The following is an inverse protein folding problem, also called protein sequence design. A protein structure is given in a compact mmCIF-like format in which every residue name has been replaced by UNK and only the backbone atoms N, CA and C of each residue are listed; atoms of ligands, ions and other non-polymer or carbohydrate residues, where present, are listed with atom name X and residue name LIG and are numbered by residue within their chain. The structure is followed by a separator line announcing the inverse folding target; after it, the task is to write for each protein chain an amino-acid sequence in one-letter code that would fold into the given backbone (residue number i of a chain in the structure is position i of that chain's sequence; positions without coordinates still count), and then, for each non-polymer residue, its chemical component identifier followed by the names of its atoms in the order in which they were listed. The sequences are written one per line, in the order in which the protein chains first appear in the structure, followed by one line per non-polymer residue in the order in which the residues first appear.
data_IF_596786809598
#
_entry.id   IF_596786809598
#
_cell.length_a   1.000
_cell.length_b   1.000
_cell.length_c   1.000
_cell.angle_alpha   90.00
_cell.angle_beta   90.00
_cell.angle_gamma   90.00
#
_symmetry.space_group_name_H-M   'P 1'
#
loop_
_entity.id
_entity.type
_entity.pdbx_description
1 polymer ?
#
# COMPACT_ATOMS: atom_id res chain seq x y z
N UNK A 1 -35.44 -13.85 11.85
CA UNK A 1 -35.66 -13.09 10.32
C UNK A 1 -34.32 -12.19 9.96
N UNK A 2 -33.43 -13.15 9.49
CA UNK A 2 -31.99 -12.99 8.82
C UNK A 2 -32.13 -11.55 8.10
N UNK A 3 -31.71 -9.99 8.46
CA UNK A 3 -31.54 -8.79 6.91
C UNK A 3 -30.98 -9.66 6.33
N UNK A 4 -31.56 -9.52 4.82
CA UNK A 4 -30.98 -9.62 3.73
C UNK A 4 -29.71 -8.93 3.54
N UNK A 5 -28.43 -9.53 2.93
CA UNK A 5 -27.23 -8.75 2.91
C UNK A 5 -27.28 -7.52 2.03
N UNK A 6 -26.81 -6.67 2.76
CA UNK A 6 -27.35 -5.12 2.09
C UNK A 6 -26.48 -4.75 0.59
N UNK A 7 -27.15 -4.67 -0.36
CA UNK A 7 -26.35 -4.93 -1.62
C UNK A 7 -25.83 -3.94 -2.18
N UNK A 8 -24.75 -3.07 -1.13
CA UNK A 8 -24.36 -2.54 -0.81
C UNK A 8 -23.09 -2.32 -2.04
N UNK A 9 -21.91 -1.60 -2.79
CA UNK A 9 -20.15 -2.22 -2.36
C UNK A 9 -19.80 -2.15 -1.09
N UNK A 10 -18.67 -2.82 -0.74
CA UNK A 10 -17.93 -3.01 0.00
C UNK A 10 -17.91 -1.39 0.64
N UNK A 11 -17.27 -1.12 2.24
CA UNK A 11 -15.78 -0.22 2.65
C UNK A 11 -14.95 -0.18 2.32
N UNK A 12 -14.16 0.63 2.38
CA UNK A 12 -12.99 0.29 1.63
C UNK A 12 -12.00 1.18 3.14
N UNK A 13 -10.94 0.38 3.61
CA UNK A 13 -10.39 0.96 4.76
C UNK A 13 -8.65 0.96 3.91
N UNK A 14 -7.87 2.53 4.23
CA UNK A 14 -6.72 1.82 3.48
C UNK A 14 -5.60 2.45 5.26
N UNK A 15 -5.14 1.44 5.76
CA UNK A 15 -4.09 1.13 7.01
C UNK A 15 -2.98 2.13 6.26
N UNK A 16 -2.72 3.09 6.70
CA UNK A 16 -1.08 4.53 6.71
C UNK A 16 -0.72 4.58 7.80
N UNK A 17 0.41 5.24 7.67
CA UNK A 17 1.75 6.06 8.31
C UNK A 17 1.39 7.31 7.60
N UNK A 18 1.57 7.98 7.88
CA UNK A 18 2.08 9.28 7.63
C UNK A 18 3.40 9.35 7.28
N UNK A 19 4.06 9.70 5.64
CA UNK A 19 5.14 9.48 5.31
C UNK A 19 6.28 10.48 6.03
N UNK A 20 6.53 10.78 7.07
CA UNK A 20 7.62 11.42 7.61
C UNK A 20 8.88 11.16 7.37
N UNK A 21 9.74 11.42 6.81
CA UNK A 21 11.42 11.83 6.15
C UNK A 21 12.29 11.16 7.94
N UNK A 22 12.58 9.52 7.89
CA UNK A 22 13.37 8.75 8.84
C UNK A 22 12.04 8.03 9.53
N UNK A 23 10.81 8.09 9.59
CA UNK A 23 9.80 7.22 10.12
C UNK A 23 8.81 6.28 9.02
N UNK A 24 9.28 6.54 8.25
CA UNK A 24 8.88 5.41 6.86
C UNK A 24 10.00 5.03 6.22
N UNK A 25 9.81 4.10 5.70
CA UNK A 25 10.98 3.48 4.34
C UNK A 25 12.30 3.41 4.85
N UNK A 26 12.51 2.93 5.97
CA UNK A 26 13.43 3.17 6.24
C UNK A 26 15.07 2.23 5.86
N UNK A 27 14.29 1.03 5.40
CA UNK A 27 15.10 -0.13 4.62
C UNK A 27 15.16 0.51 3.22
N UNK A 28 14.85 1.59 2.94
CA UNK A 28 15.11 2.53 1.45
C UNK A 28 16.54 2.95 1.65
N UNK A 29 16.72 3.32 3.06
CA UNK A 29 17.86 3.99 3.49
C UNK A 29 18.88 2.75 3.40
N UNK A 30 20.30 3.07 3.11
CA UNK A 30 20.47 4.46 2.99
C UNK A 30 21.09 4.85 1.29
N UNK A 31 19.97 3.78 0.14
CA UNK A 31 20.08 3.65 -0.77
C UNK A 31 19.03 5.19 -1.44
N UNK A 32 18.59 5.52 -0.76
CA UNK A 32 17.69 6.66 -0.83
C UNK A 32 18.32 7.61 0.51
N UNK A 33 18.29 8.90 0.44
CA UNK A 33 18.40 9.78 2.16
C UNK A 33 16.85 9.60 2.49
N UNK A 34 16.48 9.93 3.83
CA UNK A 34 15.39 9.74 4.59
C UNK A 34 13.99 10.79 3.82
N UNK A 35 14.74 11.65 3.23
CA UNK A 35 13.71 12.36 2.51
C UNK A 35 13.41 12.19 1.14
N UNK A 36 13.91 11.35 0.60
CA UNK A 36 13.73 10.52 -1.02
C UNK A 36 12.79 9.40 -0.55
N UNK A 37 13.03 8.63 0.66
CA UNK A 37 12.62 7.73 1.27
C UNK A 37 11.05 8.15 1.57
N UNK A 38 10.81 8.82 1.67
CA UNK A 38 9.77 9.49 2.32
C UNK A 38 8.86 10.04 1.45
N UNK A 39 9.32 10.81 0.33
CA UNK A 39 8.73 11.32 -1.10
C UNK A 39 8.02 9.68 -1.74
N UNK A 40 8.77 8.97 -1.69
CA UNK A 40 8.38 7.61 -2.74
C UNK A 40 7.37 6.43 -1.54
N UNK A 41 7.45 6.59 -0.11
CA UNK A 41 6.03 7.16 0.39
C UNK A 41 4.94 7.53 0.05
N UNK A 42 5.23 8.63 0.19
CA UNK A 42 3.86 9.49 0.18
C UNK A 42 3.34 9.33 -1.07
N UNK A 43 4.49 8.77 -2.63
CA UNK A 43 3.82 8.92 -3.66
C UNK A 43 3.18 7.22 -3.96
N UNK A 44 3.40 6.52 -3.16
CA UNK A 44 2.66 5.14 -3.42
C UNK A 44 1.31 5.26 -2.39
N UNK A 45 1.62 6.08 -1.78
CA UNK A 45 -0.15 6.47 -0.64
C UNK A 45 -1.20 7.29 -1.73
N UNK A 46 -0.50 7.96 -2.16
CA UNK A 46 -1.14 8.71 -3.29
C UNK A 46 -1.88 8.10 -4.68
N UNK A 47 -0.82 7.03 -4.66
CA UNK A 47 -1.15 6.48 -5.96
C UNK A 47 -2.72 5.21 -5.39
N UNK A 48 -1.99 4.58 -3.85
CA UNK A 48 -3.47 3.90 -3.46
C UNK A 48 -4.46 4.76 -3.03
N UNK A 49 -4.74 5.42 -2.73
CA UNK A 49 -5.46 6.49 -2.11
C UNK A 49 -6.41 7.00 -3.59
N UNK A 50 -6.18 7.16 -4.65
CA UNK A 50 -6.44 7.31 -6.03
C UNK A 50 -7.18 6.57 -6.23
N UNK A 51 -6.38 4.97 -6.43
CA UNK A 51 -7.15 3.87 -6.72
C UNK A 51 -8.45 3.27 -5.72
N UNK A 52 -8.43 4.20 -4.78
CA UNK A 52 -9.69 3.60 -4.11
C UNK A 52 -11.12 4.72 -3.97
N UNK A 53 -10.12 6.09 -4.08
CA UNK A 53 -10.91 7.34 -4.51
C UNK A 53 -11.64 6.92 -5.78
N UNK A 54 -11.51 5.98 -6.60
CA UNK A 54 -12.07 6.02 -8.04
C UNK A 54 -12.77 5.12 -7.70
N UNK A 55 -12.49 4.00 -6.96
CA UNK A 55 -13.43 2.54 -6.55
C UNK A 55 -14.87 2.83 -6.12
N UNK A 56 -16.26 2.19 -7.02
CA UNK A 56 -17.24 2.19 -5.85
C UNK A 56 -17.19 2.26 -4.92
N UNK A 57 -17.41 2.28 -3.44
CA UNK A 57 -17.60 2.14 -2.28
C UNK A 57 -18.58 2.82 -1.39
N UNK A 58 -18.48 2.45 -0.02
CA UNK A 58 -20.08 3.18 0.52
C UNK A 58 -19.00 4.31 1.14
N UNK A 59 -18.19 3.91 2.21
CA UNK A 59 -17.51 4.85 3.01
C UNK A 59 -15.65 4.16 2.41
N UNK A 60 -15.10 5.61 2.67
CA UNK A 60 -13.33 5.23 2.19
C UNK A 60 -13.03 5.71 3.76
N UNK A 61 -12.30 5.10 4.26
CA UNK A 61 -11.87 5.14 5.59
C UNK A 61 -9.89 5.28 5.44
N UNK A 62 -9.42 6.18 6.54
CA UNK A 62 -7.79 6.18 5.85
C UNK A 62 -7.34 5.73 7.57
N UNK A 63 -6.96 4.54 8.34
CA UNK A 63 -6.79 4.79 9.61
C UNK A 63 -5.13 4.67 9.49
N UNK A 64 -5.19 6.45 9.95
CA UNK A 64 -3.45 6.83 10.04
C UNK A 64 -3.02 6.80 11.45
N UNK A 65 -1.74 6.41 11.04
CA UNK A 65 -0.65 6.61 12.31
C UNK A 65 -0.21 7.80 11.40
N UNK A 66 -0.22 8.90 12.89
CA UNK A 66 0.27 10.56 12.33
C UNK A 66 -1.10 11.08 12.21
N UNK A 67 -0.48 12.63 11.57
CA UNK A 67 -0.97 13.60 10.78
C UNK A 67 -1.78 13.62 9.39
N UNK A 68 -2.86 13.58 8.80
CA UNK A 68 -2.97 13.83 7.15
C UNK A 68 -1.99 14.85 6.89
N UNK A 69 -1.88 15.06 5.17
CA UNK A 69 -1.47 15.81 4.74
C UNK A 69 -1.58 16.20 3.22
N UNK A 70 -1.13 16.95 2.74
CA UNK A 70 -1.54 17.66 1.56
C UNK A 70 -1.80 16.00 0.26
N UNK A 71 -1.64 14.97 1.03
CA UNK A 71 -1.84 13.62 0.05
C UNK A 71 -2.76 13.06 -0.01
N UNK A 72 -3.89 13.47 1.18
CA UNK A 72 -5.53 12.83 1.49
C UNK A 72 -5.87 13.38 0.14
N UNK A 73 -6.68 12.64 -0.40
CA UNK A 73 -7.78 13.58 -1.56
C UNK A 73 -9.11 13.61 -0.34
N UNK A 74 -9.81 14.39 -1.06
CA UNK A 74 -11.18 14.28 -0.46
C UNK A 74 -12.44 13.55 -0.50
N UNK A 75 -12.80 13.33 0.35
CA UNK A 75 -14.33 12.08 0.62
C UNK A 75 -13.64 10.79 1.71
N UNK A 76 -12.52 11.00 2.33
CA UNK A 76 -12.33 9.88 3.17
C UNK A 76 -12.45 10.55 4.55
N UNK A 77 -12.79 9.86 5.19
CA UNK A 77 -13.06 9.84 7.04
C UNK A 77 -11.63 9.29 7.77
N UNK A 78 -10.75 10.24 8.14
CA UNK A 78 -9.73 9.45 8.67
C UNK A 78 -9.96 9.37 10.22
N UNK A 79 -9.38 8.31 10.65
CA UNK A 79 -9.47 8.00 11.88
C UNK A 79 -7.78 7.66 12.53
N UNK A 80 -7.81 7.50 13.73
CA UNK A 80 -6.82 7.54 14.71
C UNK A 80 -6.23 5.81 14.59
N UNK A 81 -5.58 5.06 14.29
CA UNK A 81 -5.20 3.98 14.37
C UNK A 81 -4.90 3.67 16.11
N UNK A 82 -4.93 2.05 16.22
CA UNK A 82 -5.21 1.98 18.41
C UNK A 82 -4.68 0.74 17.97
N UNK A 83 -3.60 0.52 19.04
CA UNK A 83 -3.06 -0.62 19.20
C UNK A 83 -1.50 -0.52 19.53
N UNK A 84 -1.02 -1.27 20.10
CA UNK A 84 0.49 -1.40 19.55
C UNK A 84 1.57 -1.85 18.55
N UNK A 85 0.81 -3.85 17.97
CA UNK A 85 0.85 -4.17 17.29
C UNK A 85 0.06 -4.06 15.75
N UNK A 86 0.79 -4.59 14.82
CA UNK A 86 0.11 -4.24 13.43
C UNK A 86 -1.38 -4.90 13.38
N UNK A 87 -1.41 -6.12 14.33
CA UNK A 87 -2.51 -6.93 14.41
C UNK A 87 -3.69 -6.28 15.03
N UNK A 88 -3.02 -5.59 15.93
CA UNK A 88 -3.95 -5.24 16.93
C UNK A 88 -4.77 -3.48 16.37
N UNK A 89 -4.11 -3.01 15.35
CA UNK A 89 -4.77 -2.00 14.38
C UNK A 89 -4.90 -2.57 13.51
N UNK A 90 -4.85 -3.52 13.00
CA UNK A 90 -5.45 -4.05 11.83
C UNK A 90 -7.16 -4.20 12.35
N UNK A 91 -6.79 -5.20 13.83
CA UNK A 91 -8.30 -5.45 13.89
C UNK A 91 -9.08 -4.45 14.52
N UNK A 92 -8.70 -3.24 15.26
CA UNK A 92 -9.43 -2.10 15.90
C UNK A 92 -9.59 -1.53 14.41
N UNK A 93 -9.08 -1.60 13.39
CA UNK A 93 -9.58 -1.00 12.05
C UNK A 93 -10.61 -1.52 11.28
N UNK A 94 -10.54 -2.66 11.58
CA UNK A 94 -12.15 -3.61 10.83
C UNK A 94 -12.78 -3.83 11.87
N UNK A 95 -12.79 -3.70 13.29
CA UNK A 95 -14.08 -3.20 14.93
C UNK A 95 -14.79 -1.76 14.08
N UNK A 96 -13.95 -0.62 14.28
CA UNK A 96 -14.41 0.62 14.43
C UNK A 96 -14.67 1.52 12.89
N UNK A 97 -14.34 0.18 11.73
CA UNK A 97 -15.12 1.07 10.63
C UNK A 97 -16.26 -0.36 10.32
N UNK A 98 -16.59 -1.20 11.21
CA UNK A 98 -17.44 -2.57 10.87
C UNK A 98 -19.41 -1.43 10.90
N UNK A 99 -20.05 -1.16 9.74
CA UNK A 99 -21.09 -0.09 10.06
C UNK A 99 -22.22 -1.87 9.16
N UNK A 100 -22.18 -2.99 9.57
CA UNK A 100 -23.17 -3.98 8.61
C UNK A 100 -22.66 -4.31 7.35
N UNK A 101 -21.85 -3.49 6.65
CA UNK A 101 -21.11 -3.74 5.05
C UNK A 101 -19.97 -4.47 5.04
N UNK A 102 -19.98 -5.50 4.20
CA UNK A 102 -18.49 -6.04 4.11
C UNK A 102 -17.45 -4.85 4.05
N UNK A 103 -16.24 -5.31 4.79
CA UNK A 103 -15.08 -4.13 4.78
C UNK A 103 -13.85 -4.94 3.60
N UNK A 104 -12.97 -4.26 3.10
CA UNK A 104 -11.76 -4.23 2.50
C UNK A 104 -10.88 -3.20 3.01
N UNK A 105 -9.22 -3.98 3.44
CA UNK A 105 -8.61 -3.40 3.71
C UNK A 105 -7.20 -3.16 3.06
N UNK A 106 -6.45 -2.67 2.77
CA UNK A 106 -5.53 -2.72 2.03
C UNK A 106 -4.50 -1.70 2.93
N UNK A 107 -2.94 -1.97 2.71
CA UNK A 107 -1.95 -1.02 3.16
C UNK A 107 -1.39 0.17 2.07
N UNK A 108 -0.47 1.02 2.57
CA UNK A 108 -0.36 2.20 1.68
C UNK A 108 0.84 2.00 0.71
N UNK A 109 1.19 0.61 0.92
CA UNK A 109 2.83 0.50 0.38
C UNK A 109 3.06 -0.25 -1.23
N UNK A 110 1.51 -0.34 -2.18
CA UNK A 110 1.08 -1.21 -2.48
C UNK A 110 0.79 -0.32 -4.28
N UNK A 111 1.52 0.99 -4.34
CA UNK A 111 1.08 1.35 -5.63
C UNK A 111 0.56 1.20 -7.08
N UNK A 112 0.46 -0.27 -7.02
CA UNK A 112 0.20 -1.15 -7.95
C UNK A 112 -1.21 -1.64 -7.82
N UNK A 113 -2.04 -1.23 -6.89
CA UNK A 113 -3.51 -1.37 -6.53
C UNK A 113 -4.26 -0.50 -7.82
N UNK A 114 -5.34 -1.16 -8.14
CA UNK A 114 -5.83 -0.33 -9.47
C UNK A 114 -7.71 -0.78 -9.09
N UNK A 115 -8.39 0.51 -9.71
CA UNK A 115 -9.56 0.40 -9.39
C UNK A 115 -10.12 -0.94 -9.63
N UNK A 116 -10.08 -1.75 -10.53
CA UNK A 116 -10.21 -3.01 -11.42
C UNK A 116 -10.09 -4.12 -9.76
N UNK A 117 -8.95 -3.99 -9.53
CA UNK A 117 -8.52 -5.00 -8.35
C UNK A 117 -9.40 -4.89 -7.09
N UNK A 118 -9.47 -3.78 -6.81
CA UNK A 118 -10.73 -3.72 -5.43
C UNK A 118 -12.04 -4.06 -6.51
N UNK A 119 -12.44 -3.54 -7.21
CA UNK A 119 -14.00 -3.65 -7.60
C UNK A 119 -13.75 -5.26 -7.75
N UNK A 120 -12.67 -6.21 -8.18
CA UNK A 120 -12.82 -7.76 -7.85
C UNK A 120 -12.75 -8.31 -6.92
N UNK A 121 -12.26 -7.67 -5.98
CA UNK A 121 -11.97 -7.86 -4.43
C UNK A 121 -13.46 -8.03 -3.89
N UNK A 122 -14.36 -6.60 -4.41
CA UNK A 122 -16.27 -6.74 -3.61
C UNK A 122 -16.75 -7.51 -4.38
N UNK A 123 -16.61 -7.92 -5.72
CA UNK A 123 -17.41 -8.96 -6.41
C UNK A 123 -17.35 -10.17 -6.25
N UNK A 124 -15.85 -10.38 -5.45
CA UNK A 124 -15.49 -12.16 -5.21
C UNK A 124 -16.42 -11.92 -3.42
N UNK A 125 -16.41 -11.11 -2.58
CA UNK A 125 -17.20 -10.66 -1.04
C UNK A 125 -18.46 -10.68 -1.40
N UNK A 126 -19.15 -11.09 -2.64
CA UNK A 126 -20.51 -11.22 -2.81
C UNK A 126 -21.20 -12.75 -2.84
N UNK A 127 -19.91 -13.27 -3.35
CA UNK A 127 -20.32 -15.32 -3.20
C UNK A 127 -19.45 -15.72 -2.09
N UNK A 128 -17.97 -15.01 -1.49
CA UNK A 128 -16.87 -15.96 -0.78
C UNK A 128 -17.42 -15.19 0.46
N UNK A 129 -16.65 -15.88 1.66
CA UNK A 129 -16.79 -15.05 2.78
C UNK A 129 -15.60 -14.29 3.44
N UNK A 130 -14.37 -14.33 2.51
CA UNK A 130 -13.18 -13.74 2.63
C UNK A 130 -12.48 -13.25 0.98
N UNK A 131 -11.51 -12.25 0.85
CA UNK A 131 -10.85 -12.02 0.17
C UNK A 131 -9.48 -12.26 0.05
N UNK A 132 -8.41 -12.18 -0.05
CA UNK A 132 -7.15 -12.14 0.11
C UNK A 132 -6.17 -11.60 -0.93
N UNK A 133 -5.42 -11.08 -0.92
CA UNK A 133 -4.39 -10.54 -1.46
C UNK A 133 -2.88 -10.96 -1.09
N UNK A 134 -1.91 -11.60 -1.64
CA UNK A 134 -1.19 -12.11 -0.96
C UNK A 134 -0.05 -11.08 -1.40
N UNK A 135 1.17 -10.82 -0.76
CA UNK A 135 1.96 -9.90 -1.06
C UNK A 135 3.51 -11.15 -1.27
N UNK A 136 4.09 -10.41 -2.18
CA UNK A 136 5.30 -10.74 -2.78
C UNK A 136 6.31 -11.38 -1.65
N UNK A 137 6.11 -10.62 -0.59
CA UNK A 137 7.84 -10.75 0.56
C UNK A 137 6.75 -11.98 1.80
N UNK A 138 5.69 -12.48 1.77
CA UNK A 138 5.24 -13.20 2.00
C UNK A 138 4.02 -12.32 3.18
N UNK A 139 3.73 -11.09 3.42
CA UNK A 139 2.87 -10.56 3.86
C UNK A 139 1.54 -10.55 2.99
N UNK A 140 1.18 -9.53 3.18
CA UNK A 140 -0.81 -9.24 2.22
C UNK A 140 -0.84 -8.20 2.08
N UNK A 141 -1.28 -7.28 0.60
CA UNK A 141 -1.37 -6.59 0.38
C UNK A 141 -3.20 -5.85 0.18
N UNK A 142 -3.72 -6.80 0.86
CA UNK A 142 -5.26 -7.07 0.78
C UNK A 142 -5.84 -8.11 1.80
N UNK A 143 -6.63 -7.76 2.74
CA UNK A 143 -7.75 -8.53 3.56
C UNK A 143 -9.31 -8.13 2.79
N UNK A 144 -10.35 -8.72 2.38
CA UNK A 144 -11.44 -8.23 2.77
C UNK A 144 -12.39 -9.71 3.60
N UNK A 145 -13.38 -8.49 4.46
CA UNK A 145 -14.27 -9.74 4.92
C UNK A 145 -15.43 -9.22 4.79
N UNK A 146 -16.70 -10.17 4.61
CA UNK A 146 -17.91 -9.83 4.16
C UNK A 146 -18.34 -9.70 5.87
N UNK A 147 -18.18 -10.36 6.59
CA UNK A 147 -18.70 -10.47 8.11
C UNK A 147 -17.16 -10.65 9.18
N UNK A 148 -16.58 -8.82 8.84
CA UNK A 148 -15.62 -8.97 9.99
C UNK A 148 -15.66 -9.56 11.23
N UNK A 149 -14.69 -10.34 11.36
CA UNK A 149 -14.59 -10.93 13.03
C UNK A 149 -13.12 -10.21 13.52
N UNK A 150 -12.76 -8.91 13.97
CA UNK A 150 -11.11 -8.98 14.13
C UNK A 150 -10.39 -9.52 15.17
N UNK A 151 -10.92 -11.09 15.99
CA UNK A 151 -9.94 -12.00 16.50
C UNK A 151 -9.61 -12.75 15.40
N UNK A 152 -10.06 -12.61 14.25
CA UNK A 152 -9.12 -13.34 13.34
C UNK A 152 -7.71 -12.65 12.49
N UNK A 153 -7.61 -11.34 13.62
CA UNK A 153 -6.28 -10.69 12.81
C UNK A 153 -5.37 -10.91 14.38
N UNK A 154 -6.07 -10.81 15.68
CA UNK A 154 -5.21 -10.71 16.57
C UNK A 154 -4.70 -11.92 16.78
N UNK A 155 -3.05 -11.85 17.08
CA UNK A 155 -1.95 -12.27 16.98
C UNK A 155 -1.94 -13.51 16.47
N UNK A 156 -1.65 -12.75 14.95
CA UNK A 156 -1.41 -13.20 13.94
C UNK A 156 0.25 -12.69 13.98
N UNK A 157 1.54 -13.62 13.43
CA UNK A 157 3.03 -13.42 13.76
C UNK A 157 2.86 -11.86 12.26
N UNK A 158 3.15 -10.58 13.07
CA UNK A 158 3.22 -9.45 11.70
C UNK A 158 4.42 -9.29 11.68
N UNK A 159 4.84 -8.70 10.29
CA UNK A 159 6.47 -8.32 10.26
C UNK A 159 7.11 -8.81 9.46
N UNK A 160 6.75 -10.96 9.34
CA UNK A 160 7.09 -12.04 8.53
C UNK A 160 7.25 -12.32 7.62
N UNK A 161 7.65 -13.07 6.77
CA UNK A 161 7.67 -14.16 5.79
C UNK A 161 6.73 -14.37 6.09
N UNK A 162 6.17 -15.29 6.91
CA UNK A 162 4.76 -16.23 6.84
C UNK A 162 3.27 -15.45 7.37
N UNK A 163 3.79 -14.20 7.94
CA UNK A 163 2.72 -13.43 7.84
C UNK A 163 1.09 -13.58 7.21
N UNK A 164 1.37 -13.58 6.23
CA UNK A 164 0.15 -13.92 4.95
C UNK A 164 -0.20 -15.32 5.10
N UNK A 165 0.65 -16.07 5.32
CA UNK A 165 0.56 -17.46 5.12
C UNK A 165 -0.38 -18.24 6.28
N UNK A 166 0.33 -17.48 7.45
CA UNK A 166 -0.84 -17.84 8.97
C UNK A 166 -1.93 -17.23 8.71
N UNK A 167 -2.30 -15.57 8.35
CA UNK A 167 -3.37 -15.30 8.16
C UNK A 167 -4.06 -15.91 7.40
N UNK A 168 -3.73 -16.68 6.30
CA UNK A 168 -4.71 -17.32 5.46
C UNK A 168 -4.96 -18.59 5.96
N UNK A 169 -3.95 -18.94 6.37
CA UNK A 169 -4.58 -20.47 7.17
C UNK A 169 -5.01 -20.51 8.17
N UNK A 170 -4.97 -19.49 8.49
CA UNK A 170 -5.82 -19.03 9.91
C UNK A 170 -7.50 -18.64 9.70
N UNK A 171 -7.53 -18.25 8.53
CA UNK A 171 -8.86 -17.81 7.87
C UNK A 171 -9.40 -18.80 7.67
N UNK A 172 -8.83 -20.26 6.85
CA UNK A 172 -9.30 -21.15 6.07
C UNK A 172 -10.14 -21.78 7.35
N UNK A 173 -8.83 -22.24 8.55
CA UNK A 173 -9.47 -22.84 10.03
C UNK A 173 -11.04 -22.30 10.84
N UNK A 174 -11.33 -21.48 10.04
CA UNK A 174 -12.20 -20.51 10.84
C UNK A 174 -13.17 -20.90 9.97
N UNK A 175 -13.05 -21.70 8.83
CA UNK A 175 -14.05 -22.15 8.19
C UNK A 175 -14.45 -21.19 6.96
N UNK A 176 -13.78 -20.67 6.53
CA UNK A 176 -14.24 -19.22 5.78
C UNK A 176 -13.69 -19.46 4.41
N UNK A 177 -14.48 -19.55 3.49
CA UNK A 177 -14.31 -19.79 1.77
C UNK A 177 -13.86 -17.99 1.24
N UNK A 178 -12.43 -18.44 1.06
CA UNK A 178 -11.75 -17.32 1.03
C UNK A 178 -11.52 -17.24 -0.69
N UNK A 179 -11.21 -16.39 -1.55
CA UNK A 179 -10.88 -15.67 -2.84
C UNK A 179 -9.68 -15.19 -2.72
N UNK A 180 -8.61 -15.61 -3.72
CA UNK A 180 -7.31 -15.20 -3.36
C UNK A 180 -7.59 -14.53 -4.95
N UNK A 181 -6.68 -12.73 -4.37
CA UNK A 181 -6.55 -12.33 -5.96
C UNK A 181 -4.22 -12.44 -5.98
N UNK A 182 -4.66 -11.52 -7.49
CA UNK A 182 -3.08 -11.80 -7.72
C UNK A 182 -2.14 -11.13 -6.71
N UNK A 183 -0.94 -11.28 -6.47
CA UNK A 183 -0.13 -11.05 -5.51
C UNK A 183 0.54 -9.68 -6.04
N UNK A 184 0.92 -9.13 -5.21
CA UNK A 184 1.28 -7.78 -5.50
C UNK A 184 3.04 -7.27 -4.65
N UNK A 185 3.35 -6.38 -5.08
CA UNK A 185 4.57 -5.98 -4.56
C UNK A 185 4.80 -4.90 -3.44
N UNK A 186 4.86 -5.17 -2.17
CA UNK A 186 4.78 -4.00 -0.99
C UNK A 186 5.97 -3.08 -0.78
N UNK A 187 6.48 -2.50 -1.74
CA UNK A 187 7.75 -1.43 -1.81
C UNK A 187 8.47 -1.00 -0.67
N UNK A 188 8.95 -1.49 -0.33
CA UNK A 188 10.24 -1.47 1.09
C UNK A 188 11.68 -1.57 0.95
N UNK A 189 12.02 -2.31 -0.11
CA UNK A 189 13.50 -2.23 -0.22
C UNK A 189 13.46 -1.29 -1.79
N UNK A 190 14.88 -1.11 -1.91
CA UNK A 190 15.24 -0.38 -3.45
C UNK A 190 14.90 -1.15 -4.57
N UNK A 191 15.15 -2.67 -4.24
CA UNK A 191 14.75 -3.47 -5.40
C UNK A 191 13.26 -3.61 -5.62
N UNK A 192 12.27 -3.74 -4.48
CA UNK A 192 11.05 -3.63 -4.80
C UNK A 192 10.71 -2.03 -5.70
N UNK A 193 11.09 -0.84 -5.21
CA UNK A 193 11.39 -0.02 -5.77
C UNK A 193 11.49 0.46 -7.29
N UNK A 194 13.09 -0.48 -7.51
CA UNK A 194 12.71 -0.57 -8.87
C UNK A 194 11.89 -1.47 -9.72
N UNK A 195 12.11 -2.44 -9.31
CA UNK A 195 10.99 -3.28 -10.00
C UNK A 195 9.44 -3.00 -10.06
N UNK A 196 8.96 -2.38 -8.95
CA UNK A 196 7.62 -1.98 -9.00
C UNK A 196 7.31 -0.54 -9.95
N UNK A 197 8.65 0.10 -9.80
CA UNK A 197 8.75 1.11 -11.17
C UNK A 197 8.46 0.71 -12.53
N UNK A 198 9.25 -0.39 -12.95
CA UNK A 198 9.05 -0.83 -14.00
C UNK A 198 8.07 -1.17 -14.66
N UNK A 199 7.81 -2.21 -13.70
CA UNK A 199 5.99 -2.94 -13.84
C UNK A 199 5.22 -1.63 -13.95
N UNK A 200 5.01 -0.52 -13.19
CA UNK A 200 4.44 0.43 -13.71
C UNK A 200 4.67 1.65 -14.49
N UNK A 201 5.91 0.95 -15.77
CA UNK A 201 6.06 1.74 -16.75
C UNK A 201 5.49 1.38 -17.95
N UNK A 202 5.03 2.27 -18.94
CA UNK A 202 4.06 1.65 -19.80
C UNK A 202 4.53 2.83 -21.22
N UNK A 203 4.91 2.24 -22.21
CA UNK A 203 5.48 3.10 -23.13
C UNK A 203 6.80 3.61 -23.25
N UNK A 204 7.54 3.17 -22.18
CA UNK A 204 8.55 4.22 -21.96
C UNK A 204 8.49 5.39 -20.63
N UNK A 205 6.90 5.27 -20.23
CA UNK A 205 6.93 6.37 -19.20
C UNK A 205 6.05 6.00 -18.26
N UNK A 206 6.38 6.40 -17.16
CA UNK A 206 5.84 6.09 -15.84
C UNK A 206 4.56 5.92 -15.98
N UNK A 207 3.67 5.42 -15.15
CA UNK A 207 2.22 5.44 -14.96
C UNK A 207 1.99 5.49 -12.96
N UNK A 208 1.43 6.67 -12.93
CA UNK A 208 1.07 6.78 -11.52
C UNK A 208 2.51 7.88 -11.03
N UNK A 209 2.21 7.88 -9.28
CA UNK A 209 3.42 9.06 -8.91
C UNK A 209 4.46 8.40 -8.55
N UNK A 210 4.16 7.09 -8.25
CA UNK A 210 5.13 6.05 -7.26
C UNK A 210 6.42 5.79 -8.66
N UNK A 211 6.09 5.90 -9.71
CA UNK A 211 6.63 5.07 -10.75
C UNK A 211 7.76 6.90 -11.11
N UNK A 212 6.66 7.77 -11.38
CA UNK A 212 7.48 9.02 -11.69
C UNK A 212 8.29 9.57 -11.01
N UNK A 213 7.99 9.17 -9.95
CA UNK A 213 9.17 9.88 -8.22
C UNK A 213 10.10 8.88 -8.56
N UNK A 214 10.39 7.26 -8.60
CA UNK A 214 11.57 6.38 -8.78
C UNK A 214 12.33 6.95 -9.95
N UNK A 215 11.83 7.27 -11.09
CA UNK A 215 12.17 7.65 -12.04
C UNK A 215 13.07 9.01 -12.14
N UNK A 216 12.70 9.88 -11.86
CA UNK A 216 12.96 11.46 -11.03
C UNK A 216 14.60 11.23 -10.57
N UNK A 217 14.25 10.13 -9.12
CA UNK A 217 15.32 10.21 -8.12
C UNK A 217 16.48 9.59 -8.68
N UNK A 218 16.58 8.51 -9.96
CA UNK A 218 17.27 7.76 -10.12
C UNK A 218 18.36 8.72 -11.35
N UNK A 219 17.40 10.00 -12.24
CA UNK A 219 18.08 10.79 -13.06
C UNK A 219 18.77 11.57 -12.05
N UNK A 220 18.09 11.86 -11.23
CA UNK A 220 19.42 13.11 -9.68
C UNK A 220 20.26 12.18 -9.21
N UNK A 221 20.14 10.95 -9.27
CA UNK A 221 21.39 10.20 -8.55
C UNK A 221 22.60 9.94 -9.90
N UNK A 222 22.14 10.29 -10.95
CA UNK A 222 23.06 9.77 -11.97
C UNK A 222 23.95 11.30 -12.23
N UNK A 223 22.59 12.49 -12.27
CA UNK A 223 23.53 13.43 -12.45
C UNK A 223 24.48 14.45 -11.23
N UNK A 224 24.05 13.41 -10.21
CA UNK A 224 25.50 13.78 -8.90
C UNK A 224 26.40 13.00 -9.08
N UNK A 225 26.44 11.66 -9.66
CA UNK A 225 27.67 10.91 -10.02
C UNK A 225 28.45 11.10 -11.22
N UNK A 226 27.73 12.42 -11.80
CA UNK A 226 28.63 12.67 -13.37
C UNK A 226 30.01 12.66 -13.13
N UNK A 227 31.26 12.77 -13.35
CA UNK A 227 32.45 13.34 -13.22
C UNK A 227 31.85 15.16 -14.18
N UNK A 228 32.33 15.87 -13.36
CA UNK A 228 33.07 17.13 -13.56
C UNK A 228 33.84 17.16 -14.29
N UNK A 229 33.01 17.11 -16.07
CA UNK A 229 34.39 18.19 -17.24
C UNK A 229 34.85 18.93 -16.62
N UNK A 230 35.59 19.35 -16.08
CA UNK A 230 36.64 20.73 -16.20
C UNK A 230 38.22 20.44 -15.89
N UNK A 231 38.88 20.86 -16.35
CA UNK A 231 40.54 21.23 -16.54
C UNK A 231 40.77 20.10 -17.98
N UNK A 232 40.76 20.97 -19.31
CA UNK A 232 41.59 20.92 -20.08
C UNK A 232 41.60 22.05 -21.00
N UNK A 233 41.90 22.89 -20.47
CA UNK A 233 42.60 24.30 -21.55
C UNK A 233 44.08 24.83 -20.82
N UNK A 234 45.49 24.04 -20.41
CA UNK A 234 46.23 24.23 -20.34
C UNK A 234 47.16 23.71 -21.62
N UNK A 235 47.59 24.76 -21.47
CA UNK A 235 48.74 25.39 -22.36
C UNK A 235 48.76 25.22 -24.49
N UNK A 236 49.16 26.29 -24.86
CA UNK A 236 49.43 26.56 -25.95
C UNK A 236 49.70 28.17 -26.55
N UNK A 237 50.80 28.70 -25.81
CA UNK A 237 51.78 29.65 -25.80
C UNK A 237 52.76 28.96 -27.21
N UNK A 238 53.05 29.63 -28.08
CA UNK A 238 54.15 29.52 -28.92
C UNK A 238 54.98 31.35 -28.92
N UNK A 239 56.43 30.64 -28.98
CA UNK A 239 57.05 31.76 -29.13
C UNK A 239 57.19 33.02 -30.46
#
# INVERSE_FOLDING_TARGET
MTPAAGGGPADLIVIAKEPVPGRVKTRLTPAYTPAEAAALAEAALRDTLTAVAATPAGRRILALDGAPGPWLPAGFTVTVQRGDGLDERLAHAFTDAWAGRPLVLIGMDTPQVTPALLARAQRALRRRAAVFGPATDGGFWLLGLRRPDARLLRGVPMSRPDTGGALLARLRAAGLDVAELPALTDVDTPADAASVAAALTRDGRPHGRFAATVHALSRNAQSRNAPTQDARDGRGVPA
#
